data_IF_174161023297
#
_entry.id   IF_174161023297
#
_cell.length_a   1.000
_cell.length_b   1.000
_cell.length_c   1.000
_cell.angle_alpha   90.00
_cell.angle_beta   90.00
_cell.angle_gamma   90.00
#
_symmetry.space_group_name_H-M   'P 1'
#
loop_
_entity.id
_entity.type
_entity.pdbx_description
1 polymer ?
#
# COMPACT_ATOMS: atom_id res chain seq x y z
N UNK A 1 -40.83 -20.67 -22.65
CA UNK A 1 -40.22 -21.23 -21.36
C UNK A 1 -38.65 -20.57 -21.20
N UNK A 2 -38.16 -20.15 -20.18
CA UNK A 2 -37.26 -19.70 -19.98
C UNK A 2 -36.34 -18.52 -20.74
N UNK A 3 -36.85 -17.18 -20.13
CA UNK A 3 -35.78 -15.91 -20.54
C UNK A 3 -34.04 -16.13 -20.08
N UNK A 4 -33.24 -16.01 -20.76
CA UNK A 4 -32.09 -15.50 -20.46
C UNK A 4 -31.89 -14.53 -19.29
N UNK A 5 -31.86 -14.85 -18.24
CA UNK A 5 -31.01 -14.03 -17.24
C UNK A 5 -29.51 -14.04 -17.56
N UNK A 6 -30.01 -12.34 -18.23
CA UNK A 6 -28.55 -10.98 -18.24
C UNK A 6 -27.87 -11.16 -16.88
N UNK A 7 -26.88 -11.75 -17.05
CA UNK A 7 -25.87 -12.29 -15.85
C UNK A 7 -25.05 -10.67 -15.70
N UNK A 8 -26.06 -9.70 -15.23
CA UNK A 8 -25.47 -8.30 -15.10
C UNK A 8 -23.86 -8.25 -14.30
N UNK A 9 -22.92 -8.28 -14.86
CA UNK A 9 -21.55 -8.23 -14.41
C UNK A 9 -21.19 -7.15 -13.74
N UNK A 10 -21.69 -7.35 -12.18
CA UNK A 10 -21.20 -6.24 -11.41
C UNK A 10 -19.94 -5.95 -11.22
N UNK A 11 -19.52 -4.72 -11.39
CA UNK A 11 -17.87 -4.66 -10.85
C UNK A 11 -17.39 -5.05 -9.98
N UNK A 12 -16.50 -5.66 -9.63
CA UNK A 12 -16.32 -6.11 -8.01
C UNK A 12 -16.32 -4.79 -7.34
N UNK A 13 -16.49 -5.23 -5.79
CA UNK A 13 -16.16 -3.93 -4.86
C UNK A 13 -14.58 -3.93 -4.57
N UNK A 14 -14.05 -2.76 -4.55
CA UNK A 14 -12.62 -2.58 -4.02
C UNK A 14 -12.17 -2.76 -2.68
N UNK A 15 -12.95 -4.20 -2.09
CA UNK A 15 -13.31 -4.21 -0.76
C UNK A 15 -11.15 -4.78 0.04
N UNK A 16 -11.82 -4.75 1.32
CA UNK A 16 -10.48 -5.62 1.69
C UNK A 16 -10.21 -7.44 1.52
N UNK A 17 -11.79 -8.02 1.08
CA UNK A 17 -11.65 -9.26 0.58
C UNK A 17 -10.93 -9.19 -0.84
N UNK A 18 -11.73 -8.41 -1.80
CA UNK A 18 -10.59 -8.30 -3.00
C UNK A 18 -9.23 -8.11 -3.28
N UNK A 19 -9.07 -7.02 -2.61
CA UNK A 19 -7.20 -6.82 -2.25
C UNK A 19 -6.39 -8.22 -1.63
N UNK A 20 -6.96 -8.77 -0.77
CA UNK A 20 -6.46 -9.68 0.13
C UNK A 20 -6.37 -11.28 -0.71
N UNK A 21 -7.72 -11.47 -1.52
CA UNK A 21 -7.64 -12.12 -2.14
C UNK A 21 -6.53 -12.57 -3.16
N UNK A 22 -5.94 -11.44 -4.29
CA UNK A 22 -5.36 -11.14 -4.98
C UNK A 22 -3.86 -11.33 -4.48
N UNK A 23 -3.73 -10.76 -2.94
CA UNK A 23 -2.55 -11.27 -2.46
C UNK A 23 -2.24 -12.82 -2.20
N UNK A 24 -3.30 -13.39 -1.69
CA UNK A 24 -3.15 -14.90 -1.52
C UNK A 24 -3.19 -15.41 -3.39
N UNK A 25 -3.54 -15.15 -4.04
CA UNK A 25 -3.30 -15.89 -5.20
C UNK A 25 -2.45 -15.44 -6.48
N UNK A 26 -0.88 -14.31 -5.40
CA UNK A 26 -0.16 -14.15 -6.50
C UNK A 26 -0.72 -13.30 -7.64
N UNK A 27 -1.31 -12.65 -7.28
CA UNK A 27 -2.11 -11.63 -8.70
C UNK A 27 -2.09 -10.48 -8.78
N UNK A 28 -0.64 -9.96 -8.57
CA UNK A 28 0.05 -8.69 -7.92
C UNK A 28 0.57 -8.07 -9.17
N UNK A 29 0.03 -7.72 -10.50
CA UNK A 29 0.40 -7.19 -11.82
C UNK A 29 0.86 -5.74 -11.84
N UNK A 30 0.86 -5.10 -10.58
CA UNK A 30 1.03 -3.64 -10.31
C UNK A 30 2.04 -3.43 -9.86
N UNK A 31 2.63 -5.10 -9.24
CA UNK A 31 4.16 -4.91 -8.46
C UNK A 31 5.31 -4.81 -9.23
N UNK A 32 5.73 -3.69 -9.20
CA UNK A 32 7.36 -3.78 -10.04
C UNK A 32 8.53 -4.87 -9.35
N UNK A 33 8.52 -5.18 -8.18
CA UNK A 33 9.31 -5.86 -7.47
C UNK A 33 10.67 -5.33 -7.02
N UNK A 34 10.47 -3.75 -7.18
CA UNK A 34 11.25 -2.58 -6.76
C UNK A 34 11.11 -1.49 -6.43
N UNK A 35 11.70 -0.28 -5.74
CA UNK A 35 11.21 0.96 -5.52
C UNK A 35 11.08 1.45 -6.80
N UNK A 36 9.85 2.13 -7.69
CA UNK A 36 9.76 3.16 -8.65
C UNK A 36 10.89 3.84 -8.34
N UNK A 37 11.42 4.18 -10.38
CA UNK A 37 12.29 5.23 -10.15
C UNK A 37 11.82 6.31 -9.88
N UNK A 38 10.62 7.18 -10.28
CA UNK A 38 10.35 8.48 -9.87
C UNK A 38 10.04 8.54 -8.24
N UNK A 39 9.72 7.67 -7.29
CA UNK A 39 9.76 7.73 -6.12
C UNK A 39 10.71 7.46 -5.56
N UNK A 40 12.11 6.70 -6.07
CA UNK A 40 13.26 6.66 -5.71
C UNK A 40 14.22 7.92 -5.91
N UNK A 41 13.81 8.51 -6.80
CA UNK A 41 14.68 9.67 -7.58
C UNK A 41 14.40 11.06 -6.19
N UNK A 42 13.09 11.22 -6.14
CA UNK A 42 12.13 11.91 -5.38
C UNK A 42 12.90 11.78 -3.93
N UNK A 43 13.21 10.70 -3.16
CA UNK A 43 13.52 9.87 -1.81
C UNK A 43 14.98 10.54 -1.64
N UNK A 44 15.95 10.53 -2.54
CA UNK A 44 17.03 11.03 -2.88
C UNK A 44 17.11 12.45 -2.51
N UNK A 45 16.49 13.49 -2.97
CA UNK A 45 16.52 14.77 -2.93
C UNK A 45 16.31 15.02 -1.23
N UNK A 46 15.50 14.40 -0.16
CA UNK A 46 15.23 14.73 0.81
C UNK A 46 16.29 14.24 1.89
N UNK A 47 16.69 15.63 2.61
CA UNK A 47 17.77 15.57 3.63
C UNK A 47 17.03 15.22 4.97
N UNK A 48 16.15 15.41 5.53
CA UNK A 48 15.39 15.51 6.59
C UNK A 48 15.29 13.97 6.46
N UNK A 49 15.55 13.74 7.44
CA UNK A 49 15.19 11.98 7.76
C UNK A 49 14.43 11.69 8.60
N UNK A 50 13.93 12.70 9.63
CA UNK A 50 12.82 13.01 10.68
C UNK A 50 11.67 13.02 9.73
N UNK A 51 11.21 13.19 8.81
CA UNK A 51 9.93 13.15 8.35
C UNK A 51 9.12 12.41 8.59
N UNK A 52 7.84 12.37 9.10
CA UNK A 52 6.42 11.56 9.12
C UNK A 52 6.26 11.26 7.66
N UNK A 53 6.61 10.46 7.31
CA UNK A 53 6.02 9.88 5.94
C UNK A 53 4.80 8.60 5.87
N UNK A 54 4.30 8.87 4.90
CA UNK A 54 3.05 7.74 5.14
C UNK A 54 3.29 7.18 3.78
N UNK A 55 2.84 6.07 3.31
CA UNK A 55 2.48 5.21 2.43
C UNK A 55 1.00 4.84 2.04
N UNK A 56 0.49 5.03 1.66
CA UNK A 56 -1.12 4.38 1.72
C UNK A 56 -1.23 3.43 0.73
N UNK A 57 -1.91 2.37 0.72
CA UNK A 57 -2.31 1.00 -0.09
C UNK A 57 -0.38 0.51 -0.25
N UNK A 58 0.22 0.20 0.74
CA UNK A 58 1.56 -0.03 0.64
C UNK A 58 2.13 -1.26 0.27
N UNK A 59 1.19 -2.30 -0.56
CA UNK A 59 1.59 -3.18 -1.21
C UNK A 59 2.95 -3.95 -0.34
N UNK A 60 3.66 -4.21 -1.24
CA UNK A 60 5.26 -4.85 -0.87
C UNK A 60 6.11 -4.27 -0.20
N UNK A 61 5.79 -2.38 -0.10
CA UNK A 61 6.72 -1.51 0.32
C UNK A 61 8.05 -1.76 0.00
N UNK A 62 8.74 -1.90 -1.29
CA UNK A 62 9.75 -1.35 -1.64
C UNK A 62 10.49 -0.06 -1.41
N UNK A 63 9.20 1.10 -1.63
CA UNK A 63 9.57 2.31 -1.15
C UNK A 63 9.82 2.65 0.25
N UNK A 64 9.25 2.24 1.19
CA UNK A 64 9.48 2.06 2.93
C UNK A 64 11.14 1.34 3.02
N UNK A 65 11.22 0.17 2.47
CA UNK A 65 12.81 -0.51 2.48
C UNK A 65 13.83 0.38 2.22
N UNK A 66 13.68 0.98 0.78
CA UNK A 66 14.41 2.14 0.30
C UNK A 66 14.53 3.69 1.11
N UNK A 67 13.50 3.74 1.79
CA UNK A 67 13.57 4.67 2.97
C UNK A 67 14.22 4.19 4.04
N UNK A 68 14.42 3.25 4.54
CA UNK A 68 14.54 2.71 5.68
C UNK A 68 16.26 2.19 5.52
N UNK A 69 16.94 2.33 4.41
CA UNK A 69 18.44 2.05 3.31
C UNK A 69 18.66 3.30 3.78
N UNK A 70 17.61 4.39 3.37
CA UNK A 70 18.60 6.08 3.79
C UNK A 70 18.18 6.39 4.82
N UNK A 71 18.30 5.87 5.47
CA UNK A 71 18.30 6.27 7.10
C UNK A 71 17.31 7.11 7.49
N UNK A 72 15.92 6.82 6.93
CA UNK A 72 14.50 7.29 7.84
C UNK A 72 13.93 6.74 8.91
N UNK A 73 13.52 7.60 9.98
CA UNK A 73 13.43 6.63 10.88
C UNK A 73 11.88 6.95 11.25
N UNK A 74 10.70 7.45 10.83
CA UNK A 74 9.53 7.80 10.91
C UNK A 74 8.45 7.27 9.87
N UNK A 75 8.62 5.97 9.31
CA UNK A 75 7.55 5.69 8.35
C UNK A 75 6.57 4.98 8.71
N UNK A 76 5.44 5.52 8.50
CA UNK A 76 4.17 4.37 8.53
C UNK A 76 3.50 3.88 6.98
N UNK A 77 3.45 2.75 6.76
CA UNK A 77 2.74 2.08 5.52
C UNK A 77 1.60 1.33 6.25
N UNK A 78 0.34 1.88 5.42
CA UNK A 78 -0.92 1.57 5.62
C UNK A 78 -1.91 0.30 4.78
N UNK A 79 -2.60 -0.41 4.75
CA UNK A 79 -2.83 -1.19 3.80
C UNK A 79 -4.04 -2.30 4.35
N UNK A 80 -4.48 -2.40 3.51
CA UNK A 80 -6.59 -3.16 4.01
C UNK A 80 -5.57 -4.38 3.96
N UNK A 81 -5.06 -5.37 3.52
CA UNK A 81 -5.43 -6.53 3.26
C UNK A 81 -4.51 -6.85 4.20
N UNK A 82 -4.93 -7.97 4.70
CA UNK A 82 -4.44 -8.86 6.40
C UNK A 82 -3.77 -9.55 5.60
N UNK A 83 -3.06 -10.43 4.91
CA UNK A 83 -2.32 -11.31 3.90
C UNK A 83 -0.70 -10.89 3.67
N UNK A 84 -0.82 -9.67 3.02
CA UNK A 84 0.00 -8.69 2.73
C UNK A 84 0.75 -7.96 4.48
N UNK A 85 -0.55 -7.72 5.08
CA UNK A 85 0.46 -7.45 6.23
C UNK A 85 0.92 -8.32 7.42
N UNK A 86 0.78 -9.18 7.26
CA UNK A 86 1.28 -10.07 8.09
C UNK A 86 2.65 -10.54 7.37
N UNK A 87 2.91 -10.25 6.13
CA UNK A 87 3.76 -10.57 5.26
C UNK A 87 5.09 -9.55 5.96
N UNK A 88 4.45 -8.08 5.76
CA UNK A 88 4.97 -7.31 5.92
C UNK A 88 5.69 -6.80 7.36
N UNK A 89 4.54 -7.22 8.71
CA UNK A 89 5.06 -7.78 10.00
C UNK A 89 6.42 -8.40 10.37
N UNK A 90 6.61 -9.62 9.12
CA UNK A 90 7.67 -10.50 9.06
C UNK A 90 8.85 -9.40 8.49
N UNK A 91 8.71 -9.39 7.43
CA UNK A 91 9.77 -8.88 6.59
C UNK A 91 11.02 -7.68 7.56
N UNK A 92 9.92 -6.96 8.04
CA UNK A 92 10.02 -5.73 8.80
C UNK A 92 10.20 -5.55 10.36
N UNK A 93 10.42 -7.07 11.34
CA UNK A 93 10.22 -7.38 12.23
C UNK A 93 11.31 -6.91 13.22
N UNK A 94 12.74 -6.65 12.41
CA UNK A 94 13.75 -6.34 13.24
C UNK A 94 13.83 -4.83 13.04
N UNK A 95 13.05 -3.56 12.71
CA UNK A 95 13.17 -2.74 12.37
C UNK A 95 11.87 -1.18 13.31
N UNK A 96 12.77 -0.71 14.04
CA UNK A 96 11.52 0.06 14.81
C UNK A 96 11.57 1.68 14.09
N UNK A 97 11.92 2.10 13.00
CA UNK A 97 11.79 2.66 11.84
C UNK A 97 10.57 3.40 11.66
N UNK A 98 9.64 1.64 11.44
CA UNK A 98 8.62 1.36 10.76
C UNK A 98 7.22 0.98 11.22
N UNK A 99 6.14 1.60 10.95
CA UNK A 99 4.75 1.21 11.74
C UNK A 99 4.05 0.65 10.51
N UNK A 100 3.54 -0.45 11.23
CA UNK A 100 2.68 -1.31 9.50
C UNK A 100 1.27 -1.51 10.70
N UNK A 101 0.36 -0.79 9.78
CA UNK A 101 -0.68 -0.95 9.71
C UNK A 101 -1.80 -1.55 8.89
N UNK A 102 -2.62 -2.28 9.20
CA UNK A 102 -3.49 -3.23 8.92
C UNK A 102 -4.90 -2.00 9.06
N UNK A 103 -5.21 -1.51 8.13
CA UNK A 103 -6.24 -0.91 8.37
C UNK A 103 -6.83 -0.15 7.12
N UNK A 104 -8.04 0.42 6.84
CA UNK A 104 -8.75 1.31 6.06
C UNK A 104 -8.15 2.87 5.69
N UNK A 105 -7.39 3.55 4.88
CA UNK A 105 -6.72 4.23 4.57
C UNK A 105 -7.98 5.62 5.08
N UNK A 106 -8.99 5.40 4.95
CA UNK A 106 -10.02 6.45 4.72
C UNK A 106 -10.56 6.82 6.30
N UNK A 107 -10.32 5.83 7.09
CA UNK A 107 -10.43 5.99 8.77
C UNK A 107 -9.19 6.27 9.58
N UNK A 108 -7.87 6.12 9.00
CA UNK A 108 -6.86 6.81 9.78
C UNK A 108 -6.67 7.83 10.01
N UNK A 109 -6.24 8.07 11.26
CA UNK A 109 -6.01 9.88 11.72
C UNK A 109 -4.68 9.85 12.23
N UNK A 110 -3.92 11.21 11.72
CA UNK A 110 -2.76 10.87 12.10
C UNK A 110 -2.32 12.31 11.03
N UNK A 111 -1.43 12.83 11.71
CA UNK A 111 -0.68 13.98 10.41
C UNK A 111 1.15 13.80 10.14
N UNK A 112 1.05 13.67 8.67
CA UNK A 112 2.19 13.36 8.24
C UNK A 112 3.30 14.81 7.31
N UNK A 113 4.45 14.51 7.36
CA UNK A 113 4.84 15.86 6.85
C UNK A 113 5.35 15.58 4.99
N UNK A 114 4.94 14.32 4.79
CA UNK A 114 4.82 13.53 3.02
C UNK A 114 4.22 12.24 3.15
N UNK A 115 3.29 12.37 2.26
CA UNK A 115 2.64 11.25 1.37
C UNK A 115 3.47 10.87 0.26
N UNK A 116 3.77 9.66 0.43
CA UNK A 116 4.50 8.95 -0.88
C UNK A 116 3.41 7.76 -1.48
N UNK A 117 2.74 8.08 -2.64
CA UNK A 117 1.86 7.05 -3.02
C UNK A 117 2.09 6.76 -4.72
N UNK A 118 2.10 5.67 -4.96
CA UNK A 118 2.08 5.00 -5.76
C UNK A 118 0.63 4.17 -6.38
N UNK A 119 0.17 3.75 -7.47
CA UNK A 119 -0.93 3.29 -7.76
C UNK A 119 -2.19 2.92 -7.06
N UNK A 120 -1.94 3.70 -5.81
CA UNK A 120 -3.03 3.98 -4.65
C UNK A 120 -4.26 4.60 -4.63
N UNK A 121 -3.75 5.39 -5.21
CA UNK A 121 -5.44 6.53 -6.09
C UNK A 121 -5.65 6.02 -7.16
N UNK A 122 -5.53 4.81 -8.11
CA UNK A 122 -6.13 4.34 -8.91
C UNK A 122 -6.47 3.36 -8.72
N UNK A 123 -6.40 3.13 -7.69
CA UNK A 123 -7.18 1.86 -7.34
C UNK A 123 -8.20 1.77 -6.48
N UNK A 124 -8.47 2.44 -6.52
CA UNK A 124 -9.73 3.18 -5.19
C UNK A 124 -11.21 2.95 -6.03
N UNK A 125 -12.33 2.97 -5.69
CA UNK A 125 -13.60 2.84 -6.61
C UNK A 125 -13.83 4.27 -6.31
N UNK A 126 -14.09 4.30 -7.52
CA UNK A 126 -14.50 5.71 -8.96
C UNK A 126 -15.75 6.42 -7.86
N UNK A 127 -16.11 6.03 -7.08
CA UNK A 127 -17.78 6.54 -6.75
C UNK A 127 -17.60 6.59 -4.67
N UNK A 128 -16.42 7.01 -5.01
CA UNK A 128 -15.28 7.01 -3.21
C UNK A 128 -15.76 8.71 -3.17
#
# INVERSE_FOLDING_TARGET
MLSKSAQMNREPDLDKNFWNERYRSNQTGWDLGQVSPPIKDYIDQLTDKNLRILIPGCGNSYEAEYLLEKGFTNITIIDIAPELVKGLRSKFQSSKNIKIILGDFFTHRAEYDLILEQTFFCALDPKL
#
